data_IF_361569209618
#
_entry.id   IF_361569209618
#
_cell.length_a   1.000
_cell.length_b   1.000
_cell.length_c   1.000
_cell.angle_alpha   90.00
_cell.angle_beta   90.00
_cell.angle_gamma   90.00
#
_symmetry.space_group_name_H-M   'P 1'
#
loop_
_entity.id
_entity.type
_entity.pdbx_description
1 polymer ?
#
# COMPACT_ATOMS: atom_id res chain seq x y z
N UNK A 1 -1.05 -0.92 7.58
CA UNK A 1 0.33 -0.39 7.52
C UNK A 1 0.73 -0.34 6.42
N UNK A 2 1.46 0.05 5.44
CA UNK A 2 1.95 0.35 4.21
C UNK A 2 3.46 1.21 4.76
N UNK A 3 5.00 0.57 3.89
CA UNK A 3 6.35 1.05 4.16
C UNK A 3 6.56 1.77 2.69
N UNK A 4 7.12 2.74 3.12
CA UNK A 4 8.26 3.43 2.18
C UNK A 4 9.41 3.28 2.76
N UNK A 5 10.26 2.80 1.89
CA UNK A 5 11.64 3.60 2.30
C UNK A 5 12.52 4.31 1.24
N UNK A 6 13.34 5.49 1.79
CA UNK A 6 13.74 6.33 0.70
C UNK A 6 15.37 5.66 0.85
N UNK A 7 15.48 5.33 -0.42
CA UNK A 7 17.17 4.79 -0.04
C UNK A 7 18.34 5.82 -0.12
N UNK A 8 18.33 7.09 -0.52
CA UNK A 8 19.11 8.32 -0.60
C UNK A 8 19.33 9.04 0.83
N UNK A 9 18.22 9.10 1.38
CA UNK A 9 17.94 9.48 2.46
C UNK A 9 18.36 8.27 3.79
N UNK A 10 17.84 7.34 3.62
CA UNK A 10 17.34 6.13 4.72
C UNK A 10 16.12 6.55 5.33
N UNK A 11 15.26 7.78 4.88
CA UNK A 11 14.27 7.58 6.19
C UNK A 11 12.92 6.45 5.22
N UNK A 12 12.09 6.23 6.14
CA UNK A 12 10.86 5.99 6.15
C UNK A 12 9.79 5.99 6.41
N UNK A 13 9.00 5.93 6.03
CA UNK A 13 7.58 6.19 5.65
C UNK A 13 6.08 5.49 6.10
N UNK A 14 6.05 5.34 7.03
CA UNK A 14 4.83 4.19 7.70
C UNK A 14 3.13 4.56 7.47
N UNK A 15 2.92 4.09 6.78
CA UNK A 15 1.13 4.68 6.60
C UNK A 15 0.17 3.39 7.45
N UNK A 16 0.02 4.26 8.74
CA UNK A 16 -0.50 3.13 9.42
C UNK A 16 -2.04 3.51 9.84
N UNK A 17 -2.93 2.79 9.71
CA UNK A 17 -4.82 2.48 10.35
C UNK A 17 -5.07 1.22 10.49
N UNK A 18 -6.65 1.23 10.52
CA UNK A 18 -7.00 0.38 11.37
C UNK A 18 -8.14 -0.29 10.33
N UNK A 19 -8.66 -1.02 10.68
CA UNK A 19 -9.95 -1.72 9.36
C UNK A 19 -11.05 -0.55 9.13
N UNK A 20 -10.90 -0.08 9.77
CA UNK A 20 -12.81 0.60 10.37
C UNK A 20 -12.18 1.80 9.46
N UNK A 21 -10.83 2.48 8.68
CA UNK A 21 -10.59 3.40 8.13
C UNK A 21 -10.37 3.39 6.44
N UNK A 22 -9.96 1.66 6.29
CA UNK A 22 -9.14 1.14 4.85
C UNK A 22 -8.60 -0.49 5.07
N UNK A 23 -9.43 -0.74 4.08
CA UNK A 23 -9.06 -2.08 3.34
C UNK A 23 -7.26 -2.11 2.89
N UNK A 24 -7.21 -3.42 2.73
CA UNK A 24 -5.95 -3.66 1.60
C UNK A 24 -6.33 -4.08 0.32
N UNK A 25 -5.59 -3.03 -0.69
CA UNK A 25 -5.75 -3.78 -1.52
C UNK A 25 -5.14 -2.22 -2.56
N UNK A 26 -5.48 -2.37 -3.83
CA UNK A 26 -4.70 -1.79 -5.40
C UNK A 26 -4.63 -0.54 -5.17
N UNK A 27 -5.93 0.39 -4.87
CA UNK A 27 -6.57 1.38 -4.32
C UNK A 27 -6.27 2.18 -2.97
N UNK A 28 -5.28 1.59 -1.92
CA UNK A 28 -4.84 1.89 -0.83
C UNK A 28 -3.10 2.06 -1.18
N UNK A 29 -2.76 0.90 -1.67
CA UNK A 29 -1.11 1.37 -2.14
C UNK A 29 -0.89 2.58 -3.04
N UNK A 30 -1.93 2.45 -4.28
CA UNK A 30 -1.95 3.59 -4.69
C UNK A 30 -2.26 5.18 -4.26
N UNK A 31 -3.00 5.10 -3.16
CA UNK A 31 -3.18 6.23 -2.83
C UNK A 31 -1.93 7.13 -1.92
N UNK A 32 -1.44 5.85 -1.06
CA UNK A 32 0.12 6.31 -0.51
C UNK A 32 1.14 6.45 -0.80
N UNK A 33 1.03 5.65 -2.04
CA UNK A 33 2.19 5.65 -3.53
C UNK A 33 2.23 7.17 -3.95
N UNK A 34 0.91 7.25 -4.25
CA UNK A 34 0.74 9.04 -5.22
C UNK A 34 0.61 10.17 -3.76
N UNK A 35 0.54 10.27 -2.99
CA UNK A 35 0.98 10.92 -1.58
C UNK A 35 1.91 11.42 -1.59
N UNK A 36 2.49 10.29 -1.25
CA UNK A 36 4.42 10.51 -0.97
C UNK A 36 5.12 10.93 -1.95
N UNK A 37 4.73 10.59 -3.63
CA UNK A 37 5.25 11.47 -4.42
C UNK A 37 4.67 12.89 -4.74
N UNK A 38 3.56 13.09 -4.86
CA UNK A 38 2.80 14.55 -4.55
C UNK A 38 3.53 15.29 -2.92
N UNK A 39 3.36 15.15 -2.04
CA UNK A 39 3.51 15.67 -0.70
C UNK A 39 5.04 15.61 -0.23
N UNK A 40 5.65 14.21 -0.08
CA UNK A 40 6.85 13.82 0.62
C UNK A 40 8.02 14.08 -0.37
N UNK A 41 7.61 13.64 -1.57
CA UNK A 41 8.95 13.75 -2.76
C UNK A 41 9.20 14.88 -3.09
N UNK A 42 10.55 15.47 -2.51
CA UNK A 42 11.18 16.38 -2.88
C UNK A 42 10.94 16.58 -4.58
N UNK A 43 10.51 18.07 -4.67
CA UNK A 43 9.92 18.29 -6.31
C UNK A 43 11.29 18.65 -7.27
N UNK A 44 11.89 19.00 -6.85
CA UNK A 44 13.08 18.24 -7.76
C UNK A 44 13.70 17.23 -8.11
N UNK A 45 12.85 16.40 -7.84
CA UNK A 45 12.98 15.15 -8.47
C UNK A 45 12.21 14.53 -9.84
N UNK A 46 12.69 14.63 -10.71
CA UNK A 46 12.44 14.03 -12.16
C UNK A 46 12.33 12.37 -12.27
N UNK A 47 13.27 11.67 -12.14
CA UNK A 47 13.04 10.39 -12.40
C UNK A 47 13.43 9.37 -10.89
N UNK A 48 12.33 8.14 -10.73
CA UNK A 48 11.82 7.66 -9.48
C UNK A 48 12.06 6.25 -9.87
N UNK A 49 13.22 5.54 -9.49
CA UNK A 49 13.16 4.12 -9.20
C UNK A 49 12.59 3.65 -7.80
N UNK A 50 11.45 2.83 -7.96
CA UNK A 50 10.44 1.98 -7.29
C UNK A 50 11.20 0.53 -7.13
N UNK A 51 11.57 -0.03 -5.65
CA UNK A 51 12.08 -1.19 -5.75
C UNK A 51 10.82 -1.92 -4.75
N UNK A 52 10.18 -2.59 -5.42
CA UNK A 52 8.86 -3.36 -4.36
C UNK A 52 8.67 -4.56 -4.62
N UNK A 53 8.31 -5.64 -3.54
CA UNK A 53 7.77 -7.03 -4.20
C UNK A 53 7.06 -7.87 -5.05
N UNK A 54 7.20 -8.86 -5.14
CA UNK A 54 6.46 -9.53 -6.62
C UNK A 54 5.15 -9.79 -5.83
N UNK A 55 4.39 -9.31 -5.05
CA UNK A 55 2.81 -9.49 -4.59
C UNK A 55 1.72 -8.88 -5.55
N UNK A 56 1.41 -10.04 -6.27
CA UNK A 56 0.50 -9.29 -7.32
C UNK A 56 -0.82 -8.88 -6.63
N UNK A 57 -1.01 -8.90 -4.94
CA UNK A 57 -2.66 -8.32 -4.54
C UNK A 57 -1.91 -6.83 -4.18
N UNK A 58 -0.76 -6.52 -4.08
CA UNK A 58 -0.07 -5.15 -3.59
C UNK A 58 -0.06 -4.30 -4.73
N UNK A 59 1.60 -4.98 -4.70
CA UNK A 59 2.62 -4.09 -5.59
C UNK A 59 2.52 -4.08 -6.98
N UNK A 60 2.72 -5.46 -7.52
CA UNK A 60 2.69 -6.21 -8.84
C UNK A 60 1.17 -6.33 -9.25
N UNK A 61 0.37 -5.27 -9.64
CA UNK A 61 -1.46 -4.96 -10.32
C UNK A 61 -1.21 -4.00 -11.05
N UNK A 62 -2.40 -4.40 -11.75
CA UNK A 62 -2.72 -3.13 -13.19
C UNK A 62 -3.10 -2.10 -12.48
N UNK A 63 -3.83 -1.47 -11.62
CA UNK A 63 -3.70 -0.48 -10.95
C UNK A 63 -1.93 0.53 -10.89
N UNK A 64 -1.65 -0.46 -10.01
CA UNK A 64 -0.53 0.51 -9.94
C UNK A 64 0.38 1.15 -11.27
N UNK A 65 0.46 -0.17 -12.18
CA UNK A 65 1.04 0.04 -13.79
C UNK A 65 0.73 1.23 -14.40
N UNK A 66 -0.97 1.13 -14.49
CA UNK A 66 -1.43 2.78 -15.23
C UNK A 66 -1.28 3.63 -13.86
N UNK A 67 -1.35 3.88 -12.51
CA UNK A 67 -0.62 4.84 -11.80
C UNK A 67 0.34 5.48 -12.20
N UNK A 68 1.78 4.68 -12.03
CA UNK A 68 2.86 5.17 -12.71
C UNK A 68 3.19 6.05 -13.48
N UNK A 69 2.15 5.42 -14.87
CA UNK A 69 1.58 5.76 -16.18
C UNK A 69 1.25 7.39 -15.59
N UNK A 70 -0.38 7.37 -15.18
CA UNK A 70 -0.23 8.63 -14.69
C UNK A 70 0.21 9.51 -14.14
N UNK A 71 0.76 9.49 -13.58
CA UNK A 71 1.99 10.13 -12.36
C UNK A 71 2.79 11.09 -13.66
N UNK A 72 3.22 10.16 -14.57
CA UNK A 72 4.49 11.13 -15.50
C UNK A 72 3.63 11.75 -16.64
N UNK A 73 1.96 11.27 -16.97
CA UNK A 73 1.33 11.88 -18.15
C UNK A 73 0.42 12.75 -17.86
N UNK A 74 0.09 12.17 -16.88
CA UNK A 74 -1.22 13.18 -16.23
C UNK A 74 -0.62 14.43 -15.25
N UNK A 75 0.07 13.90 -14.26
CA UNK A 75 0.11 14.77 -13.38
C UNK A 75 1.18 15.90 -13.90
N UNK A 76 2.59 15.02 -14.39
CA UNK A 76 3.63 15.29 -15.38
C UNK A 76 5.09 15.89 -14.08
N UNK A 77 4.34 15.26 -12.84
CA UNK A 77 5.37 15.54 -11.95
C UNK A 77 6.65 14.77 -12.23
N UNK A 78 6.76 13.58 -12.60
CA UNK A 78 8.03 12.96 -12.88
C UNK A 78 8.22 12.65 -14.58
N UNK A 79 9.30 12.63 -14.85
CA UNK A 79 9.77 12.57 -16.35
C UNK A 79 9.69 10.59 -16.17
N UNK A 80 10.29 10.27 -15.48
CA UNK A 80 10.13 8.59 -15.80
C UNK A 80 10.05 8.33 -14.75
N UNK A 81 9.65 7.29 -14.21
CA UNK A 81 9.11 5.80 -13.35
C UNK A 81 9.42 4.74 -13.60
N UNK A 82 10.48 3.98 -12.96
CA UNK A 82 11.19 2.84 -13.54
C UNK A 82 10.34 1.86 -12.06
N UNK A 83 9.96 0.44 -12.18
CA UNK A 83 9.43 -0.21 -10.84
C UNK A 83 10.60 -1.54 -11.20
N UNK A 84 11.18 -1.92 -10.29
CA UNK A 84 12.08 -3.01 -10.29
C UNK A 84 11.66 -4.02 -8.97
N UNK A 85 10.90 -5.64 -9.96
CA UNK A 85 10.72 -6.36 -9.13
C UNK A 85 11.88 -7.56 -9.09
N UNK A 86 12.70 -7.93 -7.33
CA UNK A 86 13.64 -8.24 -7.49
C UNK A 86 12.92 -9.98 -7.23
N UNK A 87 13.62 -10.91 -7.25
CA UNK A 87 13.46 -12.44 -7.51
C UNK A 87 13.29 -12.75 -6.17
N UNK A 88 12.37 -13.26 -6.06
CA UNK A 88 11.96 -14.14 -4.76
C UNK A 88 12.66 -15.45 -4.19
N UNK A 89 13.31 -14.96 -2.90
CA UNK A 89 14.13 -15.49 -2.10
C UNK A 89 15.62 -14.84 -1.93
N UNK A 90 15.68 -13.69 -2.52
CA UNK A 90 17.08 -13.03 -2.64
C UNK A 90 16.66 -11.34 -2.88
N UNK A 91 15.51 -10.94 -2.17
CA UNK A 91 14.67 -9.70 -1.71
C UNK A 91 15.01 -9.22 -0.58
N UNK A 92 16.52 -8.45 0.12
CA UNK A 92 16.46 -8.25 0.87
C UNK A 92 16.16 -6.66 0.87
N UNK A 93 14.25 -6.41 1.39
CA UNK A 93 14.23 -5.07 0.86
C UNK A 93 14.44 -4.29 2.52
N UNK A 94 14.53 -2.99 2.11
CA UNK A 94 14.96 -2.07 3.51
C UNK A 94 13.71 -2.45 4.08
N UNK A 95 12.36 -2.44 3.52
CA UNK A 95 10.80 -2.11 4.33
C UNK A 95 10.95 -3.39 5.24
N UNK A 96 11.46 -4.22 5.07
CA UNK A 96 11.13 -6.15 6.16
C UNK A 96 11.99 -5.90 6.96
N UNK A 97 13.52 -5.05 6.92
CA UNK A 97 14.29 -4.63 7.97
C UNK A 97 13.81 -3.81 8.90
N UNK A 98 13.26 -2.72 8.58
CA UNK A 98 12.49 -1.79 8.98
C UNK A 98 10.95 -2.16 9.68
N UNK A 99 10.86 -3.25 9.53
CA UNK A 99 9.11 -4.04 9.86
C UNK A 99 9.98 -5.12 11.26
N UNK A 100 11.45 -5.31 11.16
CA UNK A 100 11.72 -6.42 11.95
C UNK A 100 12.59 -5.43 13.23
N UNK A 101 12.87 -4.42 12.98
CA UNK A 101 12.88 -3.20 14.30
C UNK A 101 11.84 -2.93 14.91
N UNK A 102 10.29 -3.36 15.18
CA UNK A 102 9.12 -2.92 15.51
C UNK A 102 9.53 -4.15 16.86
N UNK A 103 9.29 -3.47 18.02
CA UNK A 103 9.06 -4.48 19.02
C UNK A 103 8.08 -4.93 19.58
N UNK A 104 7.54 -6.36 19.02
CA UNK A 104 6.43 -6.93 18.61
C UNK A 104 6.00 -7.66 20.09
N UNK A 105 7.04 -7.40 20.82
CA UNK A 105 6.20 -8.11 22.65
C UNK A 105 5.86 -6.73 23.26
N UNK A 106 5.92 -5.68 23.03
CA UNK A 106 5.29 -4.36 23.46
C UNK A 106 3.82 -4.69 24.13
N UNK A 107 3.39 -4.38 24.70
CA UNK A 107 2.21 -4.26 25.61
C UNK A 107 1.23 -2.83 24.82
N UNK A 108 0.68 -3.30 23.70
CA UNK A 108 -0.20 -2.14 22.92
C UNK A 108 -1.85 -2.66 22.83
N UNK A 109 -2.30 -1.67 23.23
CA UNK A 109 -4.40 -2.13 23.44
C UNK A 109 -4.79 -1.14 21.63
N UNK A 110 -4.43 0.15 21.63
CA UNK A 110 -4.72 0.73 20.90
C UNK A 110 -4.11 1.36 19.27
N UNK A 111 -4.48 1.40 18.53
CA UNK A 111 -3.92 1.78 17.38
C UNK A 111 -2.96 2.87 17.25
N UNK A 112 -3.07 4.06 18.49
CA UNK A 112 -2.27 5.27 18.36
C UNK A 112 -0.64 4.61 19.22
N UNK A 113 -0.86 3.37 20.21
CA UNK A 113 0.48 2.74 20.78
C UNK A 113 1.02 2.16 19.87
N UNK A 114 0.74 1.52 18.72
CA UNK A 114 1.13 1.11 17.38
C UNK A 114 1.67 2.27 16.94
N UNK A 115 1.13 3.96 16.64
CA UNK A 115 2.10 4.60 16.20
C UNK A 115 3.28 4.95 16.80
N UNK A 116 3.20 5.35 18.15
CA UNK A 116 3.81 5.43 18.96
C UNK A 116 5.23 4.60 19.03
N UNK A 117 4.93 3.01 18.72
CA UNK A 117 6.29 2.53 18.54
C UNK A 117 6.58 2.41 17.35
N UNK A 118 6.08 2.38 16.60
CA UNK A 118 6.70 2.41 15.21
C UNK A 118 7.68 3.99 15.10
N UNK A 119 7.24 5.02 15.41
CA UNK A 119 8.05 6.28 15.54
C UNK A 119 9.19 5.68 16.44
N UNK A 120 9.32 5.37 17.42
CA UNK A 120 10.42 4.66 17.97
C UNK A 120 11.17 3.68 17.61
N UNK A 121 10.84 3.13 16.91
CA UNK A 121 11.19 1.72 16.67
C UNK A 121 12.51 1.28 16.05
N UNK A 122 13.01 2.98 15.25
CA UNK A 122 14.46 2.88 14.59
C UNK A 122 15.11 4.23 14.87
N UNK A 123 16.24 4.23 15.76
CA UNK A 123 16.95 4.79 16.30
C UNK A 123 18.14 5.72 15.23
N UNK A 124 18.64 4.64 14.39
CA UNK A 124 19.40 4.99 13.04
C UNK A 124 19.22 4.55 11.61
N UNK A 125 19.41 5.46 10.87
CA UNK A 125 19.93 7.26 10.62
C UNK A 125 19.02 7.95 11.30
N UNK A 126 17.64 7.58 11.13
CA UNK A 126 16.68 8.56 11.88
C UNK A 126 15.02 7.51 12.23
N UNK A 127 14.94 8.29 13.29
CA UNK A 127 12.98 7.83 13.75
C UNK A 127 12.13 7.51 12.34
N UNK A 128 11.48 6.26 12.16
CA UNK A 128 10.20 6.39 11.57
C UNK A 128 9.13 7.69 11.46
N UNK A 129 9.20 7.81 10.11
CA UNK A 129 7.73 8.89 9.95
C UNK A 129 6.46 8.17 10.04
N UNK A 130 5.82 8.05 10.79
CA UNK A 130 4.48 7.53 11.00
C UNK A 130 3.21 8.48 10.25
N UNK A 131 2.45 8.13 9.74
CA UNK A 131 1.27 9.03 8.69
C UNK A 131 0.16 7.98 8.90
N UNK A 132 -0.63 8.56 9.80
CA UNK A 132 -1.68 8.43 10.32
C UNK A 132 -2.63 8.67 8.88
N UNK A 133 -3.45 7.42 8.18
CA UNK A 133 -4.24 7.22 7.13
C UNK A 133 -5.72 7.58 7.56
N UNK A 134 -6.18 8.65 6.98
CA UNK A 134 -7.72 9.70 6.87
C UNK A 134 -8.10 8.35 5.68
N UNK A 135 -9.66 8.43 6.19
CA UNK A 135 -10.31 7.52 5.06
C UNK A 135 -10.09 8.65 3.77
N UNK A 136 -10.11 10.04 3.37
CA UNK A 136 -9.89 11.07 2.49
C UNK A 136 -8.93 11.26 1.81
N UNK A 137 -7.59 10.30 2.37
CA UNK A 137 -6.47 9.86 1.74
C UNK A 137 -6.33 8.78 0.92
N UNK A 138 -7.82 7.96 1.19
CA UNK A 138 -7.65 6.55 0.46
C UNK A 138 -8.49 6.77 -0.76
N UNK A 139 -8.36 6.53 -2.05
CA UNK A 139 -9.45 7.06 -3.49
C UNK A 139 -9.21 6.49 -4.29
N UNK A 140 -10.14 6.08 -4.84
CA UNK A 140 -10.92 5.35 -5.91
C UNK A 140 -9.94 5.17 -6.86
N UNK A 141 -8.41 4.92 -7.09
CA UNK A 141 -8.07 4.69 -8.30
C UNK A 141 -7.81 3.48 -9.21
N UNK A 142 -8.74 2.13 -8.91
CA UNK A 142 -9.02 1.54 -9.66
C UNK A 142 -10.24 2.04 -10.80
N UNK A 143 -11.53 2.55 -10.31
CA UNK A 143 -12.59 3.29 -10.89
C UNK A 143 -11.73 4.35 -11.90
N UNK A 144 -11.38 5.21 -11.35
CA UNK A 144 -10.72 6.69 -11.89
C UNK A 144 -10.00 6.37 -13.06
N UNK A 145 -9.03 5.30 -12.55
CA UNK A 145 -7.68 4.43 -13.97
C UNK A 145 -8.32 3.89 -15.02
N UNK A 146 -9.88 3.51 -14.89
CA UNK A 146 -10.45 2.12 -15.88
C UNK A 146 -11.41 3.18 -16.80
N UNK A 147 -11.68 4.75 -17.11
CA UNK A 147 -11.93 5.36 -17.66
C UNK A 147 -10.75 6.00 -18.52
N UNK A 148 -9.65 6.06 -18.36
CA UNK A 148 -8.60 6.69 -19.21
C UNK A 148 -7.46 5.54 -19.86
N UNK A 149 -7.37 4.34 -19.28
CA UNK A 149 -6.47 2.65 -19.40
C UNK A 149 -7.49 1.95 -20.10
N UNK A 150 -6.79 1.02 -20.85
CA UNK A 150 -7.39 -0.20 -20.71
C UNK A 150 -7.89 -1.08 -19.47
N UNK A 151 -8.93 -1.60 -19.86
CA UNK A 151 -9.41 -2.20 -18.21
C UNK A 151 -8.47 -3.24 -17.96
N UNK A 152 -8.36 -4.75 -19.22
CA UNK A 152 -7.88 -5.29 -18.96
C UNK A 152 -6.22 -5.40 -19.27
N UNK A 153 -5.41 -5.74 -18.34
CA UNK A 153 -3.98 -5.02 -18.55
C UNK A 153 -4.02 -6.07 -20.10
N UNK A 154 -3.10 -5.32 -20.88
CA UNK A 154 -2.66 -5.86 -21.67
C UNK A 154 -1.13 -7.24 -22.44
N UNK A 155 -0.65 -7.05 -21.20
CA UNK A 155 0.37 -8.36 -20.75
C UNK A 155 0.15 -8.88 -19.70
N UNK A 156 1.49 -10.07 -19.26
CA UNK A 156 1.22 -10.83 -18.09
C UNK A 156 1.77 -10.18 -17.13
N UNK A 157 1.67 -9.57 -16.10
CA UNK A 157 2.14 -9.13 -14.88
C UNK A 157 2.66 -9.65 -13.99
N UNK A 158 2.71 -10.95 -14.11
CA UNK A 158 3.73 -11.99 -13.32
C UNK A 158 5.75 -12.18 -13.49
N UNK A 159 5.59 -12.40 -14.95
CA UNK A 159 6.63 -12.36 -15.35
C UNK A 159 7.61 -10.86 -15.31
N UNK A 160 7.14 -9.81 -15.17
CA UNK A 160 7.61 -8.97 -15.53
C UNK A 160 8.70 -8.52 -14.19
N UNK A 161 10.00 -8.19 -14.45
CA UNK A 161 11.24 -7.62 -13.66
C UNK A 161 11.35 -5.97 -13.33
N UNK A 162 11.29 -6.20 -14.85
CA UNK A 162 11.35 -4.26 -14.79
C UNK A 162 10.09 -3.49 -15.57
N UNK A 163 9.52 -2.55 -15.08
CA UNK A 163 8.53 -2.07 -15.86
C UNK A 163 9.13 -0.48 -15.66
N UNK A 164 9.12 0.26 -16.90
CA UNK A 164 9.18 2.23 -16.79
C UNK A 164 8.18 2.99 -17.57
N UNK A 165 7.88 3.80 -17.26
CA UNK A 165 6.85 4.74 -17.97
C UNK A 165 7.89 5.70 -18.01
N UNK A 166 7.99 6.50 -19.34
CA UNK A 166 8.90 7.25 -19.70
C UNK A 166 8.20 8.32 -20.44
N UNK A 167 7.99 9.60 -20.22
CA UNK A 167 7.62 10.93 -20.72
C UNK A 167 7.21 11.16 -22.43
N UNK A 168 8.60 10.53 -22.94
CA UNK A 168 8.39 10.39 -24.39
C UNK A 168 7.67 9.39 -24.63
N UNK A 169 6.70 8.51 -24.58
CA UNK A 169 6.25 7.48 -24.54
C UNK A 169 4.67 7.27 -24.25
N UNK A 170 3.71 8.55 -24.33
CA UNK A 170 2.25 8.87 -23.96
C UNK A 170 1.34 7.87 -23.74
N UNK A 171 1.65 6.90 -24.34
CA UNK A 171 0.63 5.51 -24.70
C UNK A 171 1.10 4.33 -24.20
N UNK A 172 2.52 3.68 -23.68
CA UNK A 172 2.81 3.22 -23.73
C UNK A 172 3.71 2.65 -22.30
N UNK A 173 3.76 1.80 -21.85
CA UNK A 173 4.75 1.03 -20.88
C UNK A 173 5.74 0.14 -21.76
N UNK A 174 6.58 0.17 -20.73
CA UNK A 174 8.00 -0.61 -21.48
C UNK A 174 8.23 -1.85 -20.66
N UNK A 175 8.28 -2.89 -20.49
CA UNK A 175 9.15 -3.93 -19.18
C UNK A 175 9.31 -5.07 -20.10
N UNK A 176 10.37 -5.95 -19.43
CA UNK A 176 10.80 -6.53 -19.33
C UNK A 176 10.77 -7.67 -18.73
N UNK A 177 10.73 -9.46 -18.89
CA UNK A 177 10.96 -10.51 -17.92
C UNK A 177 11.88 -10.60 -17.81
N UNK A 178 13.35 -9.97 -17.75
CA UNK A 178 14.33 -10.42 -17.02
C UNK A 178 15.42 -9.28 -17.23
N UNK A 179 16.46 -9.61 -16.14
CA UNK A 179 17.53 -8.30 -16.19
C UNK A 179 18.40 -7.95 -17.02
N UNK A 180 18.64 -8.75 -18.10
CA UNK A 180 19.16 -8.53 -19.00
C UNK A 180 18.48 -8.93 -20.78
N UNK A 181 17.20 -8.90 -20.69
CA UNK A 181 16.27 -9.28 -22.04
C UNK A 181 16.43 -8.08 -22.39
N UNK A 182 15.73 -7.70 -23.96
CA UNK A 182 15.03 -6.75 -24.33
C UNK A 182 14.08 -6.20 -23.61
N UNK A 183 13.88 -4.67 -24.08
CA UNK A 183 12.34 -4.02 -23.60
C UNK A 183 11.12 -3.87 -24.86
N UNK A 184 10.05 -4.95 -23.89
CA UNK A 184 9.02 -5.04 -24.61
C UNK A 184 7.81 -3.64 -24.48
N UNK A 185 7.46 -2.98 -25.73
CA UNK A 185 6.13 -2.09 -25.49
C UNK A 185 5.02 -2.83 -25.75
N UNK A 186 4.03 -2.11 -24.62
CA UNK A 186 2.74 -2.27 -24.58
C UNK A 186 1.87 -0.95 -24.81
N UNK A 187 0.76 -0.55 -25.88
CA UNK A 187 -0.13 0.22 -25.71
C UNK A 187 -0.97 0.12 -24.35
N UNK A 188 -1.80 1.44 -23.50
CA UNK A 188 -2.44 1.11 -22.19
C UNK A 188 -3.18 1.55 -22.61
N UNK A 189 -3.35 2.73 -23.52
CA UNK A 189 -4.71 3.82 -23.44
C UNK A 189 -4.85 4.04 -24.78
N UNK A 190 -6.29 4.34 -24.97
CA UNK A 190 -6.62 4.82 -26.51
C UNK A 190 -6.31 6.27 -27.01
N UNK A 191 -5.90 6.54 -28.50
CA UNK A 191 -5.69 8.03 -29.19
C UNK A 191 -6.50 9.00 -28.40
N UNK A 192 -5.97 10.06 -28.00
CA UNK A 192 -6.94 11.13 -27.15
C UNK A 192 -7.40 10.72 -26.14
N UNK A 193 -6.86 9.86 -24.87
CA UNK A 193 -7.64 9.69 -23.81
C UNK A 193 -6.63 10.30 -23.35
N UNK A 194 -5.58 10.59 -23.61
CA UNK A 194 -4.36 11.76 -22.75
C UNK A 194 -4.81 12.96 -22.63
N UNK A 195 -5.42 13.76 -21.83
CA UNK A 195 -5.30 15.46 -21.67
C UNK A 195 -4.45 16.00 -23.59
N UNK A 196 -5.30 16.54 -24.28
CA UNK A 196 -4.33 17.27 -25.75
C UNK A 196 -3.30 17.81 -25.16
N UNK A 197 -2.44 17.96 -25.95
CA UNK A 197 -1.39 19.00 -25.99
C UNK A 197 -1.96 20.28 -25.98
N UNK A 198 -3.17 20.69 -26.32
CA UNK A 198 -3.65 21.58 -26.81
C UNK A 198 -5.35 22.03 -26.09
N UNK A 199 -5.84 20.83 -25.62
CA UNK A 199 -6.98 21.80 -24.39
C UNK A 199 -6.90 22.92 -23.84
N UNK A 200 -7.80 22.70 -22.85
CA UNK A 200 -7.97 23.12 -21.42
C UNK A 200 -7.27 23.31 -20.57
N UNK A 201 -5.97 23.40 -20.81
CA UNK A 201 -4.73 22.99 -19.53
C UNK A 201 -5.28 23.01 -18.31
N UNK A 202 -5.57 22.12 -17.69
CA UNK A 202 -5.25 22.68 -15.90
C UNK A 202 -3.66 23.20 -15.52
N UNK A 203 -3.59 24.14 -15.18
CA UNK A 203 -2.25 24.60 -14.39
C UNK A 203 -0.96 23.62 -13.99
N UNK A 204 -0.16 23.75 -14.25
CA UNK A 204 1.06 23.45 -14.23
C UNK A 204 1.10 22.83 -12.97
N UNK A 205 0.63 21.14 -12.38
CA UNK A 205 0.96 20.51 -11.07
C UNK A 205 -0.59 20.38 -10.45
N UNK A 206 -1.36 20.94 -11.89
CA UNK A 206 -3.45 21.17 -11.36
C UNK A 206 -3.61 19.40 -12.28
N UNK A 207 -4.43 18.93 -11.36
CA UNK A 207 -5.11 17.30 -12.29
C UNK A 207 -6.35 17.10 -10.79
N UNK A 208 -7.13 16.34 -11.69
CA UNK A 208 -8.15 15.42 -11.09
C UNK A 208 -7.51 14.75 -10.21
N UNK A 209 -8.97 14.70 -8.50
CA UNK A 209 -8.05 13.37 -7.82
C UNK A 209 -9.24 12.77 -7.96
N UNK A 210 -9.54 11.03 -7.75
CA UNK A 210 -10.54 10.41 -7.49
C UNK A 210 -11.21 10.72 -6.45
N UNK A 211 -12.26 9.84 -6.45
CA UNK A 211 -13.64 10.71 -4.97
C UNK A 211 -12.83 9.46 -4.22
N UNK A 212 -13.45 9.80 -2.66
CA UNK A 212 -12.96 9.13 -1.65
C UNK A 212 -13.13 7.66 -1.68
N UNK A 213 -13.01 6.53 -1.28
CA UNK A 213 -12.64 5.46 -1.08
C UNK A 213 -14.14 4.81 -0.29
N UNK A 214 -14.25 5.91 0.82
CA UNK A 214 -14.72 5.35 1.56
C UNK A 214 -16.12 6.61 2.91
N UNK A 215 -16.81 6.87 2.44
CA UNK A 215 -17.42 7.66 2.87
C UNK A 215 -17.35 7.21 4.62
N UNK A 216 -17.84 6.47 4.93
CA UNK A 216 -18.35 6.15 6.25
C UNK A 216 -17.06 5.03 6.59
N UNK A 217 -17.08 5.08 8.08
CA UNK A 217 -16.21 3.92 8.57
C UNK A 217 -16.59 2.53 8.76
N UNK A 218 -15.61 1.88 7.82
CA UNK A 218 -15.69 0.16 7.65
C UNK A 218 -16.28 -0.71 8.95
N UNK A 219 -17.32 -1.00 8.48
CA UNK A 219 -17.69 -2.48 9.70
C UNK A 219 -16.84 -3.63 9.60
N UNK A 220 -16.65 -3.66 10.61
CA UNK A 220 -15.83 -5.05 10.83
C UNK A 220 -16.57 -5.94 10.70
N UNK A 221 -16.35 -7.56 10.55
CA UNK A 221 -17.31 -8.64 10.24
C UNK A 221 -17.69 -8.90 12.17
N UNK A 222 -19.07 -9.42 11.89
CA UNK A 222 -19.46 -10.16 13.24
C UNK A 222 -18.41 -10.91 14.06
N UNK A 223 -18.45 -11.72 13.81
CA UNK A 223 -17.37 -12.62 14.51
C UNK A 223 -16.53 -12.00 15.68
N UNK A 224 -15.65 -11.11 14.35
CA UNK A 224 -14.39 -10.30 15.18
C UNK A 224 -14.75 -9.62 16.25
N UNK A 225 -16.00 -8.62 15.99
CA UNK A 225 -16.14 -7.58 16.92
C UNK A 225 -16.80 -8.51 17.93
N UNK A 226 -17.22 -9.99 18.14
CA UNK A 226 -17.22 -10.34 18.97
C UNK A 226 -16.33 -11.23 20.08
N UNK A 227 -15.35 -11.24 19.35
CA UNK A 227 -14.11 -11.68 19.38
C UNK A 227 -13.91 -10.55 20.75
N UNK A 228 -13.51 -9.65 20.02
CA UNK A 228 -13.08 -7.83 20.26
C UNK A 228 -13.89 -7.74 21.99
N UNK A 229 -15.06 -7.86 21.84
CA UNK A 229 -15.65 -7.67 22.75
C UNK A 229 -15.43 -8.77 24.10
N UNK A 230 -15.13 -10.27 23.48
CA UNK A 230 -14.53 -10.96 24.62
C UNK A 230 -12.93 -10.40 25.09
N UNK A 231 -11.84 -9.85 24.65
CA UNK A 231 -10.84 -9.57 24.59
C UNK A 231 -10.48 -8.49 25.12
N UNK A 232 -11.78 -7.32 25.09
CA UNK A 232 -11.73 -5.49 25.80
C UNK A 232 -11.54 -5.87 27.40
N UNK A 233 -12.10 -6.59 27.95
CA UNK A 233 -12.15 -7.54 28.95
C UNK A 233 -10.47 -7.31 29.55
N UNK A 234 -9.74 -7.56 28.81
CA UNK A 234 -8.27 -7.45 29.28
C UNK A 234 -7.60 -6.25 29.22
N UNK A 235 -8.30 -5.42 28.47
CA UNK A 235 -7.62 -4.07 28.08
C UNK A 235 -7.90 -3.18 29.53
N UNK A 236 -7.13 -1.46 29.37
CA UNK A 236 -7.36 -0.35 30.00
C UNK A 236 -8.74 0.02 29.46
N UNK A 237 -9.25 1.47 30.25
CA UNK A 237 -10.62 1.67 30.20
C UNK A 237 -10.89 2.34 28.71
N UNK A 238 -9.94 3.22 28.12
CA UNK A 238 -9.94 3.67 26.58
C UNK A 238 -9.90 2.90 25.36
N UNK A 239 -9.32 1.37 25.84
CA UNK A 239 -9.04 0.59 25.21
C UNK A 239 -10.94 -0.15 25.16
N UNK A 240 -11.22 -0.40 26.10
CA UNK A 240 -12.31 -0.67 26.72
C UNK A 240 -13.88 0.25 25.50
N UNK A 241 -13.38 1.00 26.07
CA UNK A 241 -14.78 2.16 25.35
C UNK A 241 -14.24 2.43 23.31
N UNK A 242 -12.98 2.40 23.19
CA UNK A 242 -12.32 2.09 21.86
C UNK A 242 -13.06 1.17 21.54
N UNK A 243 -13.07 -0.21 21.37
CA UNK A 243 -13.11 -1.52 21.04
C UNK A 243 -15.23 -1.53 21.39
N UNK A 244 -15.26 -0.69 21.79
CA UNK A 244 -16.92 -1.15 22.14
C UNK A 244 -18.01 -0.15 21.44
N UNK A 245 -17.30 0.76 20.20
CA UNK A 245 -17.77 1.63 19.63
C UNK A 245 -17.41 1.24 17.74
N UNK A 246 -17.03 0.24 17.63
CA UNK A 246 -16.48 -0.05 16.62
C UNK A 246 -17.53 -0.44 15.75
N UNK A 247 -18.04 0.25 14.50
CA UNK A 247 -18.62 -0.28 13.44
C UNK A 247 -18.82 -1.86 13.29
N UNK A 248 -19.53 -2.77 13.26
CA UNK A 248 -20.15 -4.03 12.99
C UNK A 248 -21.07 -4.45 11.89
N UNK A 249 -20.79 -5.63 11.21
CA UNK A 249 -21.36 -5.45 10.40
C UNK A 249 -22.91 -6.71 10.68
N UNK A 250 -24.29 -6.70 9.68
CA UNK A 250 -25.20 -7.48 10.91
C UNK A 250 -24.75 -9.50 10.60
N UNK A 251 -25.37 -10.19 11.42
CA UNK A 251 -24.82 -11.25 11.79
C UNK A 251 -24.91 -12.27 10.71
N UNK A 252 -24.22 -13.04 9.86
CA UNK A 252 -24.42 -13.73 8.82
C UNK A 252 -23.76 -13.03 7.57
N UNK A 253 -23.98 -11.48 7.45
CA UNK A 253 -23.16 -11.23 6.51
C UNK A 253 -21.68 -11.21 6.08
N UNK A 254 -21.12 -11.76 5.23
CA UNK A 254 -20.00 -12.30 4.59
C UNK A 254 -18.80 -10.99 4.30
N UNK A 255 -17.99 -10.28 4.39
CA UNK A 255 -17.43 -9.56 3.49
C UNK A 255 -17.37 -10.04 2.23
N UNK A 256 -17.29 -9.07 1.27
CA UNK A 256 -17.30 -9.63 -0.11
C UNK A 256 -16.12 -10.09 -0.19
N UNK A 257 -16.14 -11.88 -0.97
CA UNK A 257 -15.15 -12.44 -1.07
C UNK A 257 -14.73 -12.20 -2.22
N UNK A 258 -14.10 -11.13 -2.67
CA UNK A 258 -13.10 -10.77 -3.88
C UNK A 258 -11.38 -11.85 -3.38
N UNK A 259 -11.37 -12.98 -3.87
CA UNK A 259 -10.27 -14.24 -4.05
C UNK A 259 -9.60 -14.37 -2.41
N UNK A 260 -10.46 -15.86 -2.36
CA UNK A 260 -9.54 -16.06 -0.95
C UNK A 260 -8.64 -16.82 -0.95
N UNK A 261 -7.97 -17.04 -2.23
CA UNK A 261 -6.07 -17.45 -2.20
C UNK A 261 -5.58 -15.87 -2.10
N UNK A 262 -5.85 -14.48 -1.83
CA UNK A 262 -5.02 -14.06 -1.32
C UNK A 262 -5.48 -13.96 0.13
N UNK A 263 -5.63 -14.44 1.17
CA UNK A 263 -5.33 -14.81 2.43
C UNK A 263 -3.82 -14.81 2.54
N UNK A 264 -3.19 -13.32 2.51
CA UNK A 264 -2.14 -13.25 3.21
C UNK A 264 -2.13 -12.89 4.86
N UNK A 265 -2.03 -13.93 5.40
CA UNK A 265 -2.02 -13.21 6.93
C UNK A 265 -0.83 -12.37 6.59
N UNK A 266 -0.94 -11.06 7.79
CA UNK A 266 -0.08 -10.62 7.80
C UNK A 266 0.17 -11.36 9.01
N UNK A 267 1.30 -11.72 8.83
CA UNK A 267 2.08 -13.04 10.13
C UNK A 267 2.52 -11.93 10.87
N UNK A 268 2.15 -11.35 11.87
CA UNK A 268 3.03 -11.25 12.93
C UNK A 268 4.00 -12.42 13.29
N UNK A 269 5.24 -11.82 13.32
CA UNK A 269 5.91 -13.41 13.55
C UNK A 269 5.26 -13.99 14.85
N UNK A 270 4.52 -14.76 14.90
CA UNK A 270 3.62 -15.40 15.96
C UNK A 270 2.91 -14.84 17.03
N UNK A 271 1.69 -14.15 16.65
CA UNK A 271 0.68 -14.04 18.08
C UNK A 271 0.49 -15.58 18.52
N UNK A 272 0.80 -16.52 19.14
CA UNK A 272 0.48 -17.84 19.71
C UNK A 272 0.11 -18.71 19.06
N UNK A 273 1.19 -19.43 19.08
CA UNK A 273 0.71 -20.82 19.73
C UNK A 273 1.39 -21.18 21.38
N UNK A 274 0.38 -21.53 21.73
CA UNK A 274 0.47 -21.84 23.23
C UNK A 274 1.30 -23.07 23.40
N UNK A 275 2.51 -22.87 23.65
CA UNK A 275 3.39 -23.53 24.40
C UNK A 275 2.81 -24.09 25.75
N UNK A 276 2.83 -25.33 25.95
CA UNK A 276 2.08 -25.88 27.14
C UNK A 276 3.37 -25.86 27.62
N UNK A 277 3.84 -25.04 28.27
CA UNK A 277 5.03 -25.55 29.78
C UNK A 277 4.27 -25.66 30.50
N UNK A 278 3.78 -27.48 30.70
CA UNK A 278 3.63 -28.16 31.80
C UNK A 278 5.22 -28.48 32.34
N UNK A 279 5.51 -28.02 33.25
CA UNK A 279 6.16 -28.55 34.26
C UNK A 279 7.38 -29.29 34.02
N UNK A 280 8.46 -28.99 34.59
CA UNK A 280 9.61 -29.98 35.33
C UNK A 280 9.37 -30.52 36.51
N UNK A 281 9.32 -31.61 36.26
CA UNK A 281 9.57 -33.11 37.60
C UNK A 281 10.78 -33.57 37.08
N UNK A 282 11.79 -33.63 38.10
CA UNK A 282 12.73 -35.07 38.38
C UNK A 282 13.19 -35.89 37.35
N UNK A 283 14.62 -35.72 37.50
CA UNK A 283 15.57 -36.85 37.79
C UNK A 283 16.51 -35.95 38.05
#
# INVERSE_FOLDING_TARGET
>A
MFNIHVLSTGESFFYAYDETVARKGADEVSSFLFYFVMVQLDPAVKELDIFCDSCGGQNKNWTLFRLVHYIVHHTKRLEKVKMNFPIRGHSYLECDRNMACVNQNKWVELPTDWIEEFEVARAKPSPFRVVEVDRQLVRKWTEYLDQRYFKKNPFKSRPVRELIALNKHPRMLQYRSTYHGHWDGHVINEPGSLPPSDGPKLPQGEFTLPEVAYQDALPIPYEKFKDLQQLKKFCGEEARTFYSQLPKMAPGEKSKKKDRKNRIEIVFPNVVKIQKAVQRKSL
#
